data_IF_370534656009
#
_entry.id   IF_370534656009
#
_cell.length_a   1.000
_cell.length_b   1.000
_cell.length_c   1.000
_cell.angle_alpha   90.00
_cell.angle_beta   90.00
_cell.angle_gamma   90.00
#
_symmetry.space_group_name_H-M   'P 1'
#
loop_
_entity.id
_entity.type
_entity.pdbx_description
1 polymer ?
#
# COMPACT_ATOMS: atom_id res chain seq x y z
N UNK A 1 1.82 -17.49 -14.04
CA UNK A 1 1.56 -16.27 -12.91
C UNK A 1 2.76 -16.22 -12.04
N UNK A 2 2.62 -15.03 -10.82
CA UNK A 2 3.72 -15.01 -10.12
C UNK A 2 2.95 -14.88 -9.05
N UNK A 3 3.67 -15.90 -7.74
CA UNK A 3 3.57 -15.42 -6.08
C UNK A 3 3.34 -14.19 -6.02
N UNK A 4 2.35 -13.70 -5.11
CA UNK A 4 2.03 -12.28 -4.57
C UNK A 4 1.90 -12.43 -3.12
N UNK A 5 2.73 -11.80 -2.28
CA UNK A 5 2.22 -11.93 -1.07
C UNK A 5 1.56 -9.90 -0.70
N UNK A 6 0.87 -9.84 -0.20
CA UNK A 6 0.10 -8.41 0.05
C UNK A 6 0.91 -8.42 1.56
N UNK A 7 1.57 -6.97 1.44
CA UNK A 7 1.66 -6.51 2.56
C UNK A 7 0.61 -5.28 3.01
N UNK A 8 0.87 -5.08 4.33
CA UNK A 8 -0.33 -4.25 4.74
C UNK A 8 -0.14 -3.63 6.35
N UNK A 9 -0.68 -3.05 7.13
CA UNK A 9 -0.80 -3.05 8.13
C UNK A 9 -0.80 -1.30 8.63
N UNK A 10 -1.22 -0.72 9.36
CA UNK A 10 -2.48 0.23 9.89
C UNK A 10 -1.34 2.14 10.07
N UNK A 11 -1.86 3.42 10.03
CA UNK A 11 -0.87 4.02 9.93
C UNK A 11 0.59 3.77 11.34
N UNK A 12 1.82 4.09 11.33
CA UNK A 12 2.72 4.12 11.96
C UNK A 12 3.08 2.45 12.33
N UNK A 13 2.88 1.25 11.81
CA UNK A 13 3.14 0.24 11.71
C UNK A 13 4.57 -0.03 11.00
N UNK A 14 4.82 0.69 10.40
CA UNK A 14 6.21 0.56 10.28
C UNK A 14 6.18 -0.66 8.70
N UNK A 15 5.12 -0.75 8.06
CA UNK A 15 5.39 -1.59 6.67
C UNK A 15 6.44 -1.02 5.64
N UNK A 16 6.93 0.19 5.62
CA UNK A 16 8.23 0.39 4.68
C UNK A 16 9.40 0.25 5.34
N UNK A 17 9.42 -0.36 6.51
CA UNK A 17 10.84 -0.69 6.95
C UNK A 17 10.70 -2.36 6.40
N UNK A 18 9.85 -3.04 6.74
CA UNK A 18 9.40 -4.26 6.40
C UNK A 18 9.45 -4.37 4.96
N UNK A 19 8.56 -3.67 4.25
CA UNK A 19 9.03 -3.45 2.70
C UNK A 19 10.95 -3.30 2.43
N UNK A 20 11.38 -2.77 2.80
CA UNK A 20 12.98 -2.04 2.78
C UNK A 20 13.54 -3.75 2.88
N UNK A 21 13.29 -3.96 4.15
CA UNK A 21 14.12 -5.54 4.54
C UNK A 21 13.36 -6.35 3.35
N UNK A 22 12.64 -6.47 2.53
CA UNK A 22 12.41 -7.70 1.76
C UNK A 22 13.18 -6.94 0.37
N UNK A 23 13.34 -6.15 0.29
CA UNK A 23 13.61 -5.44 -1.11
C UNK A 23 15.31 -5.91 -0.57
N UNK A 24 15.94 -5.18 0.02
CA UNK A 24 17.20 -5.91 0.42
C UNK A 24 17.12 -7.44 0.37
N UNK A 25 16.83 -8.21 0.06
CA UNK A 25 16.70 -9.74 -0.06
C UNK A 25 16.30 -9.74 -1.25
N UNK A 26 16.49 -8.61 -2.05
CA UNK A 26 16.17 -8.90 -3.83
C UNK A 26 14.44 -9.24 -4.51
N UNK A 27 13.68 -9.04 -3.29
CA UNK A 27 12.34 -8.88 -3.61
C UNK A 27 11.94 -7.51 -4.32
N UNK A 28 11.30 -7.69 -5.69
CA UNK A 28 10.41 -7.19 -6.26
C UNK A 28 9.19 -6.11 -4.86
N UNK A 29 9.05 -5.24 -4.51
CA UNK A 29 8.10 -4.64 -3.97
C UNK A 29 7.76 -3.76 -5.15
N UNK A 30 6.33 -3.63 -5.17
CA UNK A 30 5.11 -2.70 -6.04
C UNK A 30 4.38 -2.27 -5.13
N UNK A 31 4.57 -0.99 -4.66
CA UNK A 31 3.95 0.15 -3.62
C UNK A 31 3.02 0.47 -4.07
N UNK A 32 1.23 0.51 -4.21
CA UNK A 32 0.20 0.82 -4.52
C UNK A 32 0.20 2.57 -4.17
N UNK A 33 0.37 2.81 -3.11
CA UNK A 33 0.77 4.22 -3.20
C UNK A 33 1.66 5.25 -4.20
N UNK A 34 2.74 4.36 -4.61
CA UNK A 34 3.67 4.94 -5.54
C UNK A 34 3.09 4.51 -7.21
N UNK A 35 2.67 4.32 -7.50
CA UNK A 35 1.74 3.74 -8.49
C UNK A 35 0.84 4.88 -8.42
N UNK A 36 -0.20 5.18 -7.36
CA UNK A 36 -1.03 6.02 -7.47
C UNK A 36 -0.25 7.39 -7.50
N UNK A 37 0.69 7.52 -7.76
CA UNK A 37 1.64 8.77 -7.71
C UNK A 37 1.84 9.03 -9.30
N UNK A 38 2.50 7.73 -9.88
CA UNK A 38 3.15 7.57 -11.18
C UNK A 38 1.61 7.56 -12.44
N UNK A 39 0.79 7.31 -12.18
CA UNK A 39 -0.35 7.19 -13.07
C UNK A 39 -0.84 9.32 -12.89
N UNK A 40 -0.59 9.74 -12.53
CA UNK A 40 -0.99 10.89 -12.59
C UNK A 40 0.13 12.01 -12.41
N UNK A 41 1.61 11.45 -12.93
CA UNK A 41 2.58 12.24 -13.08
C UNK A 41 2.33 13.18 -14.25
N UNK A 42 2.87 14.20 -14.82
CA UNK A 42 3.16 15.14 -15.54
C UNK A 42 3.41 14.97 -17.07
N UNK A 43 2.14 15.06 -17.60
CA UNK A 43 1.85 14.13 -19.14
C UNK A 43 1.15 13.21 -19.64
N UNK A 44 0.89 12.43 -18.40
CA UNK A 44 -0.25 11.24 -18.19
C UNK A 44 -1.33 11.71 -18.14
N UNK A 45 -2.25 10.69 -19.14
CA UNK A 45 -3.33 11.21 -19.84
C UNK A 45 -4.34 10.68 -18.00
N UNK A 46 -4.32 10.43 -17.00
CA UNK A 46 -5.36 10.85 -16.28
C UNK A 46 -4.99 12.32 -16.01
N UNK A 47 -3.84 12.70 -15.40
CA UNK A 47 -3.40 14.00 -15.07
C UNK A 47 -4.24 15.41 -15.84
N UNK A 48 -4.29 15.15 -17.19
CA UNK A 48 -5.38 15.67 -17.81
C UNK A 48 -6.72 15.55 -17.57
N UNK A 49 -7.26 14.29 -17.65
CA UNK A 49 -8.78 13.83 -17.15
C UNK A 49 -9.09 14.95 -16.11
N UNK A 50 -8.39 14.96 -15.16
CA UNK A 50 -8.20 15.36 -13.44
C UNK A 50 -8.31 17.28 -13.86
N UNK A 51 -7.63 17.75 -14.78
CA UNK A 51 -7.31 19.09 -14.99
C UNK A 51 -8.62 19.56 -15.49
N UNK A 52 -9.47 18.61 -16.93
CA UNK A 52 -10.29 18.99 -17.62
C UNK A 52 -11.75 18.97 -16.69
N UNK A 53 -11.32 18.24 -15.57
CA UNK A 53 -12.79 18.19 -14.71
C UNK A 53 -12.94 19.02 -13.66
N UNK A 54 -12.10 18.69 -12.63
CA UNK A 54 -11.51 20.10 -11.76
C UNK A 54 -10.94 21.21 -12.27
N UNK A 55 -10.80 21.49 -13.16
CA UNK A 55 -9.93 23.02 -13.58
C UNK A 55 -8.52 23.01 -13.54
N UNK A 56 -7.87 23.91 -14.29
CA UNK A 56 -6.71 23.95 -14.62
C UNK A 56 -5.92 24.37 -12.90
N UNK A 57 -6.60 24.68 -12.74
CA UNK A 57 -6.38 25.36 -10.94
C UNK A 57 -5.61 24.26 -10.04
N UNK A 58 -5.90 23.06 -10.47
CA UNK A 58 -5.62 21.58 -9.90
C UNK A 58 -4.37 21.72 -10.16
N UNK A 59 -3.22 21.96 -11.38
CA UNK A 59 -2.40 21.59 -11.89
C UNK A 59 -1.58 22.72 -11.31
N UNK A 60 -0.18 22.63 -10.25
CA UNK A 60 0.80 23.29 -10.07
C UNK A 60 1.55 23.92 -11.31
N UNK A 61 2.44 24.98 -11.13
CA UNK A 61 3.09 25.88 -12.06
C UNK A 61 4.30 24.88 -12.89
N UNK A 62 4.91 24.17 -12.24
CA UNK A 62 5.87 22.75 -12.57
C UNK A 62 4.90 21.69 -13.13
N UNK A 63 3.24 21.58 -13.24
CA UNK A 63 2.93 21.21 -13.99
C UNK A 63 2.23 19.34 -13.55
N UNK A 64 3.01 19.69 -12.12
CA UNK A 64 2.40 18.49 -10.94
C UNK A 64 0.85 18.86 -10.48
N UNK A 65 0.51 17.62 -9.93
CA UNK A 65 -1.05 17.36 -9.59
C UNK A 65 -1.10 17.97 -7.74
N UNK A 66 -1.74 19.02 -8.01
CA UNK A 66 -2.12 19.92 -6.88
C UNK A 66 -2.72 18.98 -5.28
N UNK A 67 -2.13 18.26 -4.85
CA UNK A 67 -2.88 16.55 -3.91
C UNK A 67 -3.55 16.73 -2.72
N UNK A 68 -2.94 18.40 -2.41
CA UNK A 68 -3.74 18.65 -0.93
C UNK A 68 -4.92 19.70 -1.60
N UNK A 69 -5.41 20.30 -2.38
CA UNK A 69 -6.69 20.92 -2.80
C UNK A 69 -7.21 20.12 -4.19
N UNK A 70 -6.69 18.92 -4.41
CA UNK A 70 -7.54 17.74 -5.01
C UNK A 70 -8.29 17.21 -3.51
N UNK A 71 -7.34 16.86 -2.58
CA UNK A 71 -7.97 16.32 -1.47
C UNK A 71 -9.15 16.84 -0.63
N UNK A 72 -8.85 18.31 -0.71
CA UNK A 72 -9.76 19.36 -0.05
C UNK A 72 -11.50 18.86 -0.92
N UNK A 73 -11.18 18.94 -1.98
CA UNK A 73 -12.26 18.81 -3.13
C UNK A 73 -13.18 17.73 -2.86
N UNK A 74 -12.42 16.40 -3.19
CA UNK A 74 -13.02 15.22 -2.68
C UNK A 74 -13.43 14.85 -1.70
N UNK A 75 -12.62 15.48 -0.50
CA UNK A 75 -13.21 15.67 0.95
C UNK A 75 -15.14 16.12 1.00
N UNK A 76 -14.96 17.17 0.54
CA UNK A 76 -16.14 18.52 0.57
C UNK A 76 -17.37 17.54 -0.21
N UNK A 77 -16.55 16.63 -1.33
CA UNK A 77 -17.67 16.23 -2.64
C UNK A 77 -17.80 14.85 -2.78
N UNK A 78 -18.58 13.94 -1.76
CA UNK A 78 -18.68 12.79 -2.67
C UNK A 78 -18.92 11.90 -3.99
N UNK A 79 -19.52 12.50 -4.55
CA UNK A 79 -19.77 12.34 -6.32
C UNK A 79 -17.99 12.76 -6.59
N UNK A 80 -17.81 13.78 -6.58
CA UNK A 80 -16.45 13.99 -7.13
C UNK A 80 -15.24 13.13 -6.03
N UNK A 81 -15.46 12.49 -5.45
CA UNK A 81 -14.49 11.22 -4.86
C UNK A 81 -14.34 10.16 -5.43
N UNK A 82 -16.31 9.99 -6.27
CA UNK A 82 -16.17 8.67 -7.01
C UNK A 82 -16.27 8.85 -7.97
N UNK A 83 -15.63 9.96 -8.48
CA UNK A 83 -15.67 10.08 -10.43
C UNK A 83 -13.93 9.96 -9.75
N UNK A 84 -13.37 10.64 -8.97
CA UNK A 84 -11.71 10.44 -9.28
C UNK A 84 -11.52 9.07 -9.24
N UNK A 85 -12.27 7.80 -7.79
CA UNK A 85 -11.99 6.64 -7.69
C UNK A 85 -11.99 5.99 -8.94
N UNK A 86 -13.26 6.01 -9.88
CA UNK A 86 -13.42 5.39 -10.97
C UNK A 86 -12.23 5.71 -12.00
N UNK A 87 -11.98 6.79 -12.35
CA UNK A 87 -10.88 7.00 -12.99
C UNK A 87 -9.33 6.26 -12.98
N UNK A 88 -8.80 6.61 -11.53
CA UNK A 88 -7.95 5.97 -10.70
C UNK A 88 -7.50 4.54 -10.42
N UNK A 89 -8.61 4.31 -10.59
CA UNK A 89 -8.67 2.57 -10.21
C UNK A 89 -8.31 1.78 -10.71
N UNK A 90 -8.61 1.53 -11.91
CA UNK A 90 -8.70 0.92 -13.43
C UNK A 90 -7.39 1.37 -13.84
N UNK A 91 -6.77 2.20 -13.92
CA UNK A 91 -5.22 2.61 -14.08
C UNK A 91 -4.02 1.74 -12.87
N UNK A 92 -4.54 2.71 -11.93
CA UNK A 92 -3.63 2.18 -10.82
C UNK A 92 -3.78 0.03 -10.61
N UNK A 93 -4.71 -0.27 -10.86
CA UNK A 93 -4.77 -1.94 -11.10
C UNK A 93 -4.14 -2.29 -12.59
N UNK A 94 -4.36 -1.49 -13.29
CA UNK A 94 -3.48 -2.23 -14.92
C UNK A 94 -1.60 -1.41 -14.33
N UNK A 95 -1.64 -0.77 -13.94
CA UNK A 95 0.07 -0.66 -13.86
C UNK A 95 0.58 -1.64 -12.67
N UNK A 96 -0.10 -1.74 -11.46
CA UNK A 96 0.40 -2.86 -10.62
C UNK A 96 0.16 -4.23 -11.53
N UNK A 97 -0.68 -4.40 -11.86
CA UNK A 97 -0.42 -5.74 -13.26
C UNK A 97 0.76 -5.78 -13.95
N UNK A 98 0.77 -4.76 -14.54
CA UNK A 98 2.09 -4.57 -15.35
C UNK A 98 3.72 -4.96 -14.75
N UNK A 99 3.32 -4.31 -13.68
CA UNK A 99 5.29 -4.30 -12.87
C UNK A 99 4.71 -5.80 -11.99
N UNK A 100 3.89 -6.46 -11.60
CA UNK A 100 3.42 -7.86 -11.20
C UNK A 100 4.21 -9.21 -12.29
N UNK A 101 3.84 -8.34 -13.69
CA UNK A 101 4.36 -9.12 -14.75
C UNK A 101 6.06 -8.97 -15.03
N UNK A 102 6.17 -7.69 -15.07
CA UNK A 102 8.17 -7.58 -15.47
C UNK A 102 8.57 -7.81 -13.88
N UNK A 103 8.41 -8.13 -13.04
CA UNK A 103 8.89 -8.62 -11.99
C UNK A 103 9.95 -9.66 -12.07
N UNK A 104 10.94 -10.09 -11.46
CA UNK A 104 12.02 -10.94 -11.80
C UNK A 104 11.92 -11.83 -10.65
N UNK A 105 12.02 -11.33 -9.57
CA UNK A 105 12.12 -12.22 -7.99
C UNK A 105 11.02 -13.49 -7.69
N UNK A 106 11.28 -14.35 -7.26
CA UNK A 106 10.46 -15.62 -7.06
C UNK A 106 8.93 -15.67 -6.71
N UNK A 107 9.11 -14.45 -5.89
CA UNK A 107 7.57 -14.01 -5.59
C UNK A 107 7.20 -11.84 -5.55
N UNK A 108 6.45 -11.81 -5.43
CA UNK A 108 6.49 -9.90 -5.44
C UNK A 108 5.61 -9.64 -4.12
N UNK A 109 6.29 -8.49 -3.51
CA UNK A 109 5.53 -8.11 -2.16
C UNK A 109 4.76 -6.86 -3.03
N UNK A 110 3.66 -6.85 -2.31
CA UNK A 110 2.60 -5.57 -3.16
C UNK A 110 2.56 -5.21 -1.98
N UNK A 111 2.48 -3.91 -1.93
CA UNK A 111 2.55 -3.32 -0.21
C UNK A 111 0.82 -2.22 -0.62
N UNK A 112 0.00 -2.42 0.15
CA UNK A 112 -1.18 -1.76 -0.03
C UNK A 112 -1.51 -1.20 1.18
N UNK A 113 -1.81 -0.15 1.46
CA UNK A 113 -2.51 0.59 2.85
C UNK A 113 -3.28 0.37 3.07
N UNK A 114 -4.41 0.31 2.28
CA UNK A 114 -5.75 0.20 1.93
C UNK A 114 -6.40 -1.53 1.87
N UNK A 115 -5.78 -2.52 2.01
CA UNK A 115 -5.81 -3.41 1.84
C UNK A 115 -7.52 -4.24 2.14
N UNK A 116 -7.63 -3.99 3.53
CA UNK A 116 -8.61 -4.65 4.02
C UNK A 116 -9.67 -3.42 3.52
N UNK A 117 -9.79 -2.51 4.11
CA UNK A 117 -10.95 -1.57 3.64
C UNK A 117 -11.57 -1.51 2.00
N UNK A 118 -10.38 -2.09 0.53
CA UNK A 118 -10.95 -2.48 -0.41
C UNK A 118 -10.85 -3.38 -0.70
N UNK A 119 -10.74 -4.89 -0.10
CA UNK A 119 -11.01 -6.20 -0.06
C UNK A 119 -10.26 -7.24 -1.10
N UNK A 120 -8.64 -5.80 -1.25
CA UNK A 120 -8.02 -6.17 -2.33
C UNK A 120 -6.98 -7.86 -1.91
N UNK A 121 -6.84 -7.80 -0.89
CA UNK A 121 -6.72 -9.46 -0.22
C UNK A 121 -7.04 -10.48 -1.09
N UNK A 122 -8.47 -10.32 -1.34
CA UNK A 122 -8.38 -11.34 -2.25
C UNK A 122 -7.73 -11.71 -3.36
N UNK A 123 -7.14 -11.22 -4.20
CA UNK A 123 -5.55 -10.62 -5.29
C UNK A 123 -4.99 -10.90 -4.67
N UNK A 124 -4.15 -11.66 -3.47
CA UNK A 124 -2.96 -11.38 -3.27
C UNK A 124 -2.90 -13.57 -2.79
N UNK A 125 -1.95 -13.78 -3.14
CA UNK A 125 -1.86 -15.60 -2.85
C UNK A 125 -1.32 -15.47 -1.33
N UNK A 126 -1.31 -14.18 -0.97
CA UNK A 126 -0.89 -14.64 0.85
C UNK A 126 -0.61 -13.09 1.72
N UNK A 127 -1.14 -12.80 2.64
CA UNK A 127 -1.69 -11.63 4.03
C UNK A 127 -0.29 -11.54 4.46
N UNK A 128 0.34 -10.46 4.34
CA UNK A 128 1.49 -10.30 5.66
C UNK A 128 0.81 -9.10 6.43
N UNK A 129 0.45 -8.56 7.66
CA UNK A 129 0.32 -7.58 8.78
C UNK A 129 1.50 -7.51 9.11
N UNK A 130 1.75 -6.08 8.89
CA UNK A 130 2.85 -5.51 10.15
C UNK A 130 1.94 -4.98 11.10
N UNK A 131 1.66 -5.35 12.26
CA UNK A 131 0.91 -4.95 13.49
C UNK A 131 1.90 -4.71 15.07
N UNK A 132 1.21 -3.27 15.25
CA UNK A 132 1.65 -2.96 16.00
C UNK A 132 0.39 -2.32 17.63
N UNK A 133 0.48 -2.07 18.36
CA UNK A 133 -0.59 -1.62 19.77
C UNK A 133 -1.26 -0.07 19.17
N UNK A 134 -2.10 -0.02 19.55
CA UNK A 134 -2.63 1.26 19.14
C UNK A 134 -1.79 2.47 19.89
N UNK A 135 -1.28 1.99 20.78
CA UNK A 135 -0.81 3.14 21.39
C UNK A 135 0.86 3.52 20.90
N UNK A 136 1.25 2.44 19.97
CA UNK A 136 2.46 2.82 19.45
C UNK A 136 2.04 3.15 17.60
N UNK A 137 1.26 3.19 17.39
CA UNK A 137 0.67 3.81 16.43
C UNK A 137 0.47 5.31 16.42
N UNK A 138 -0.26 5.56 17.56
CA UNK A 138 0.10 6.82 18.21
C UNK A 138 1.18 7.69 18.39
N UNK A 139 1.92 7.16 19.22
CA UNK A 139 3.18 7.83 19.34
C UNK A 139 3.97 8.05 18.00
N UNK A 140 4.49 7.01 17.16
CA UNK A 140 5.18 6.89 16.17
C UNK A 140 4.58 8.25 15.22
N UNK A 141 3.24 7.85 15.10
CA UNK A 141 2.65 8.48 13.84
C UNK A 141 2.88 10.43 14.70
N UNK A 142 2.35 10.95 15.43
CA UNK A 142 2.60 12.34 16.28
C UNK A 142 3.59 12.42 15.84
N UNK A 143 5.19 11.44 16.47
CA UNK A 143 6.31 11.92 16.20
C UNK A 143 6.95 12.02 14.94
N UNK A 144 6.45 11.62 14.00
CA UNK A 144 7.03 11.88 12.26
C UNK A 144 6.57 12.43 12.10
N UNK A 145 4.96 12.96 12.09
CA UNK A 145 4.09 14.18 11.20
C UNK A 145 3.47 15.72 11.72
N UNK A 146 4.27 14.97 13.04
CA UNK A 146 4.18 16.70 13.88
C UNK A 146 2.87 17.14 14.15
N UNK A 147 1.99 16.06 14.47
CA UNK A 147 0.83 16.20 14.41
C UNK A 147 -0.03 15.48 15.91
N UNK A 148 -1.13 16.50 16.60
CA UNK A 148 -2.07 15.74 17.23
C UNK A 148 -2.72 14.51 17.51
N UNK A 149 -2.69 14.29 18.51
CA UNK A 149 -3.22 12.35 19.14
C UNK A 149 -4.76 13.11 18.77
N UNK A 150 -5.32 13.32 18.52
CA UNK A 150 -6.95 13.41 17.86
C UNK A 150 -6.62 13.68 16.58
N UNK A 151 -5.96 14.13 16.05
CA UNK A 151 -6.06 14.18 14.08
C UNK A 151 -5.32 12.67 14.38
N UNK A 152 -4.15 12.03 14.37
CA UNK A 152 -3.93 10.44 14.63
C UNK A 152 -5.35 9.75 14.43
N UNK A 153 -6.28 9.70 15.99
CA UNK A 153 -7.21 9.14 16.05
C UNK A 153 -8.39 9.44 15.31
N UNK A 154 -8.52 10.19 14.77
CA UNK A 154 -9.24 10.66 13.50
C UNK A 154 -8.59 9.35 12.25
N UNK A 155 -7.73 9.50 12.26
CA UNK A 155 -7.15 8.47 10.97
C UNK A 155 -6.76 7.10 11.25
N UNK A 156 -7.05 7.31 12.59
CA UNK A 156 -7.22 5.36 12.96
C UNK A 156 -8.35 5.22 12.74
N UNK A 157 -9.47 6.19 13.06
CA UNK A 157 -10.75 5.55 13.15
C UNK A 157 -11.34 5.25 11.86
N UNK A 158 -10.64 5.90 10.63
CA UNK A 158 -11.20 5.54 9.28
C UNK A 158 -10.53 4.75 8.48
N UNK A 159 -9.26 4.06 9.14
CA UNK A 159 -8.93 3.05 8.69
C UNK A 159 -9.63 1.55 8.62
N UNK A 160 -9.66 0.36 8.86
CA UNK A 160 -9.90 -0.72 9.36
C UNK A 160 -9.39 -0.97 10.91
N UNK A 161 -10.40 -1.55 11.55
CA UNK A 161 -9.52 -1.95 12.78
C UNK A 161 -8.62 -3.20 13.08
N UNK A 162 -7.95 -3.27 13.83
CA UNK A 162 -6.66 -3.97 13.99
C UNK A 162 -7.07 -5.62 13.74
N UNK A 163 -8.21 -5.70 14.65
CA UNK A 163 -8.74 -6.91 14.48
C UNK A 163 -9.15 -7.78 13.39
N UNK A 164 -9.75 -6.71 12.27
CA UNK A 164 -10.22 -6.98 10.96
C UNK A 164 -9.05 -6.87 10.20
N UNK A 165 -7.84 -6.28 10.10
CA UNK A 165 -6.41 -6.67 9.68
C UNK A 165 -5.87 -8.07 10.16
N UNK A 166 -5.97 -8.18 11.33
CA UNK A 166 -5.29 -9.73 11.92
C UNK A 166 -6.28 -10.86 11.05
N UNK A 167 -7.80 -10.51 11.28
CA UNK A 167 -8.45 -11.72 10.73
C UNK A 167 -8.27 -12.05 9.13
N UNK A 168 -7.33 -11.43 8.35
CA UNK A 168 -7.16 -11.99 6.74
C UNK A 168 -5.96 -12.12 6.54
N UNK A 169 -5.12 -12.00 7.68
CA UNK A 169 -3.63 -12.38 7.86
C UNK A 169 -3.42 -13.28 7.98
N UNK A 170 -2.42 -14.15 6.41
CA UNK A 170 -1.72 -15.69 6.88
C UNK A 170 -0.33 -15.65 7.98
N UNK A 171 0.23 -13.96 7.51
CA UNK A 171 1.01 -13.94 8.51
C UNK A 171 1.44 -12.24 9.35
N UNK A 172 1.97 -12.77 10.37
CA UNK A 172 2.39 -10.93 11.34
C UNK A 172 3.35 -10.80 11.49
N UNK A 173 3.99 -9.53 11.38
CA UNK A 173 5.03 -8.98 11.64
C UNK A 173 4.81 -8.67 13.30
N UNK A 174 4.98 -8.86 14.63
CA UNK A 174 4.95 -7.58 15.14
C UNK A 174 6.18 -7.14 15.54
N UNK A 175 5.96 -5.77 15.34
CA UNK A 175 7.00 -4.54 15.39
C UNK A 175 6.15 -3.35 16.22
N UNK A 176 6.26 -3.86 17.89
CA UNK A 176 5.95 -2.93 18.77
C UNK A 176 7.52 -2.89 19.44
N UNK A 177 8.37 -4.37 19.06
CA UNK A 177 9.68 -4.54 19.84
C UNK A 177 10.56 -3.76 18.71
N UNK A 178 12.18 -3.90 19.27
CA UNK A 178 13.38 -3.32 19.04
C UNK A 178 13.38 -3.75 17.05
N UNK A 179 14.31 -2.67 16.41
CA UNK A 179 14.19 -3.15 14.95
C UNK A 179 15.01 -4.47 14.55
N UNK A 180 15.62 -4.98 15.43
CA UNK A 180 16.44 -6.06 15.17
C UNK A 180 15.58 -7.67 14.94
N UNK A 181 14.55 -6.93 15.31
CA UNK A 181 13.25 -8.31 15.63
C UNK A 181 13.21 -8.33 14.28
N UNK A 182 12.57 -7.49 13.54
CA UNK A 182 11.93 -7.27 12.15
C UNK A 182 13.01 -8.36 11.22
N UNK A 183 14.37 -7.76 11.42
CA UNK A 183 15.26 -8.52 10.29
C UNK A 183 15.25 -10.04 10.54
N UNK A 184 15.14 -10.71 11.46
CA UNK A 184 15.03 -12.35 11.78
C UNK A 184 13.49 -12.61 11.37
N UNK A 185 12.38 -12.08 11.94
CA UNK A 185 10.63 -12.45 11.26
C UNK A 185 11.20 -12.17 9.91
N UNK A 186 11.21 -11.24 8.99
CA UNK A 186 11.84 -11.00 7.68
C UNK A 186 12.54 -12.20 7.13
N UNK A 187 13.75 -12.48 7.32
CA UNK A 187 14.14 -13.65 7.36
C UNK A 187 13.65 -15.07 7.07
N UNK A 188 12.89 -15.36 7.84
CA UNK A 188 12.35 -16.48 8.27
C UNK A 188 10.71 -16.68 7.06
N UNK A 189 9.63 -15.37 6.96
CA UNK A 189 9.41 -15.32 6.22
C UNK A 189 9.98 -15.12 4.95
N UNK A 190 10.55 -14.82 4.23
CA UNK A 190 11.27 -14.81 3.06
C UNK A 190 11.76 -16.22 2.67
N UNK A 191 11.95 -16.87 3.55
CA UNK A 191 12.33 -18.63 3.18
C UNK A 191 11.39 -19.32 3.09
N UNK A 192 10.42 -18.73 4.07
CA UNK A 192 8.86 -19.56 3.48
C UNK A 192 8.12 -19.23 2.03
N UNK A 193 8.29 -17.95 2.21
CA UNK A 193 7.59 -17.81 1.07
C UNK A 193 8.25 -17.61 -0.51
N UNK A 194 9.55 -18.34 -0.51
CA UNK A 194 10.60 -18.61 -1.68
C UNK A 194 10.16 -20.30 -1.96
N UNK A 195 9.58 -20.54 -1.00
CA UNK A 195 8.94 -21.82 -0.89
C UNK A 195 7.52 -22.25 -1.41
N UNK A 196 7.14 -21.31 -0.70
CA UNK A 196 5.21 -21.58 -1.58
C UNK A 196 5.22 -21.17 -2.83
N UNK A 197 6.22 -20.26 -3.14
CA UNK A 197 6.27 -19.21 -4.85
C UNK A 197 6.67 -20.86 -5.77
N UNK A 198 7.88 -21.71 -4.99
CA UNK A 198 8.18 -22.53 -5.79
C UNK A 198 7.40 -23.83 -6.06
N UNK A 199 6.43 -24.31 -5.37
CA UNK A 199 5.29 -25.16 -4.84
C UNK A 199 3.94 -24.39 -6.07
N UNK A 200 3.83 -22.90 -6.08
CA UNK A 200 2.61 -22.25 -6.81
C UNK A 200 3.33 -22.72 -8.28
N UNK A 201 4.44 -22.79 -8.54
CA UNK A 201 4.91 -22.03 -10.29
C UNK A 201 5.08 -23.80 -10.28
N UNK A 202 4.89 -25.03 -9.77
CA UNK A 202 4.52 -26.48 -9.95
C UNK A 202 3.39 -27.18 -10.03
N UNK A 203 2.71 -25.89 -9.98
CA UNK A 203 1.47 -26.77 -9.91
C UNK A 203 0.56 -25.82 -11.19
N UNK A 204 1.11 -24.66 -11.72
CA UNK A 204 0.79 -24.64 -12.75
C UNK A 204 1.51 -25.15 -13.98
N UNK A 205 1.99 -25.79 -14.18
CA UNK A 205 2.88 -26.81 -15.17
C UNK A 205 1.76 -27.67 -15.40
N UNK A 206 1.57 -27.85 -16.46
CA UNK A 206 0.21 -28.81 -17.14
C UNK A 206 1.02 -30.57 -17.69
#
# INVERSE_FOLDING_TARGET
MRYIVALTGGIGSGKSTVANAFADLGINVIDADIIARQVVEPGAPALHAIADHFGANIIAVDGTLQRRALRERIFANPEEKNWLNALLHPLIQQETQHQIQQATSPYVLWVVPLLVENSLYKKANRVLVVDVSPETQLKRTMQRDDVTREHVEQILAAQATREARLAVADDVIDNNGAPDAIASDVARLHAHYLQLASQFVSQEKP
#
